data_IF_447216666288
#
_entry.id   IF_447216666288
#
_cell.length_a   1.000
_cell.length_b   1.000
_cell.length_c   1.000
_cell.angle_alpha   90.00
_cell.angle_beta   90.00
_cell.angle_gamma   90.00
#
_symmetry.space_group_name_H-M   'P 1'
#
loop_
_entity.id
_entity.type
_entity.pdbx_description
1 polymer ?
#
# COMPACT_ATOMS: atom_id res chain seq x y z
N UNK A 1 -0.97 -39.59 7.67
CA UNK A 1 -0.53 -39.42 6.35
C UNK A 1 0.05 -37.86 6.60
N UNK A 2 1.61 -37.43 6.51
CA UNK A 2 2.06 -36.00 6.63
C UNK A 2 1.66 -35.46 5.70
N UNK A 3 0.93 -34.47 5.03
CA UNK A 3 0.21 -33.44 3.94
C UNK A 3 2.06 -32.83 3.43
N UNK A 4 2.28 -33.61 2.24
CA UNK A 4 3.58 -32.91 1.85
C UNK A 4 2.88 -31.16 1.11
N UNK A 5 3.92 -30.18 2.43
CA UNK A 5 3.83 -29.01 1.68
C UNK A 5 4.59 -29.31 0.27
N UNK A 6 4.20 -28.55 -0.52
CA UNK A 6 4.63 -28.53 -2.17
C UNK A 6 5.73 -27.92 -2.19
N UNK A 7 7.02 -28.95 -2.48
CA UNK A 7 8.36 -28.34 -2.97
C UNK A 7 9.04 -26.86 -3.62
N UNK A 8 7.55 -26.02 -4.03
CA UNK A 8 7.95 -24.60 -3.92
C UNK A 8 8.10 -23.71 -3.42
N UNK A 9 7.27 -23.85 -2.16
CA UNK A 9 7.48 -23.09 -1.14
C UNK A 9 8.60 -23.12 -0.59
N UNK A 10 9.50 -24.06 -0.28
CA UNK A 10 11.18 -24.05 0.07
C UNK A 10 11.74 -23.51 -0.95
N UNK A 11 11.66 -23.47 -1.96
CA UNK A 11 12.32 -22.85 -3.54
C UNK A 11 12.16 -20.88 -2.78
N UNK A 12 10.51 -21.03 -2.61
CA UNK A 12 10.70 -18.93 -2.89
C UNK A 12 10.76 -18.76 -1.72
N UNK A 13 11.02 -19.21 -0.09
CA UNK A 13 11.07 -18.84 0.94
C UNK A 13 12.57 -18.81 0.84
N UNK A 14 13.26 -19.46 0.27
CA UNK A 14 15.18 -19.62 -0.42
C UNK A 14 15.20 -18.48 -0.49
N UNK A 15 14.20 -17.72 -2.12
CA UNK A 15 14.62 -16.82 -2.77
C UNK A 15 15.07 -15.66 -2.05
N UNK A 16 13.67 -15.30 -0.95
CA UNK A 16 13.93 -14.24 -0.06
C UNK A 16 14.89 -13.95 0.83
N UNK A 17 15.07 -15.29 1.62
CA UNK A 17 16.39 -15.11 2.35
C UNK A 17 17.42 -14.90 1.71
N UNK A 18 17.75 -15.36 -0.10
CA UNK A 18 18.81 -15.50 -0.54
C UNK A 18 19.42 -14.14 -1.12
N UNK A 19 18.30 -13.26 -1.09
CA UNK A 19 18.18 -11.86 -1.54
C UNK A 19 18.61 -11.25 -0.45
N UNK A 20 18.47 -11.33 0.98
CA UNK A 20 19.07 -10.54 2.37
C UNK A 20 20.21 -11.38 2.33
N UNK A 21 20.70 -12.81 2.00
CA UNK A 21 21.64 -13.08 2.67
C UNK A 21 22.92 -12.36 1.68
N UNK A 22 22.98 -12.35 0.72
CA UNK A 22 23.89 -11.74 -0.70
C UNK A 22 24.41 -10.03 -0.38
N UNK A 23 23.52 -9.92 0.85
CA UNK A 23 24.34 -8.39 1.25
C UNK A 23 25.54 -8.24 1.15
N UNK A 24 25.99 -7.64 -0.02
CA UNK A 24 27.84 -7.05 -0.09
C UNK A 24 27.02 -5.37 0.86
N UNK A 25 26.96 -5.73 2.40
CA UNK A 25 27.25 -4.70 3.38
C UNK A 25 27.12 -2.97 2.76
N UNK A 26 25.90 -3.01 1.61
CA UNK A 26 26.50 -1.20 1.20
C UNK A 26 25.51 -0.35 1.92
N UNK A 27 23.92 -0.52 1.57
CA UNK A 27 22.74 0.14 1.96
C UNK A 27 21.71 -1.08 2.71
N UNK A 28 20.82 -0.02 3.15
CA UNK A 28 19.61 -0.57 3.43
C UNK A 28 19.15 -0.99 2.33
N UNK A 29 19.05 -0.53 0.70
CA UNK A 29 18.63 -0.61 -0.12
C UNK A 29 17.61 -1.79 -0.59
N UNK A 30 18.40 -3.07 -0.15
CA UNK A 30 17.89 -4.27 -0.49
C UNK A 30 16.52 -4.74 0.44
N UNK A 31 16.84 -4.44 1.90
CA UNK A 31 15.37 -4.42 2.82
C UNK A 31 14.57 -3.88 2.56
N UNK A 32 14.54 -1.99 1.69
CA UNK A 32 13.67 -1.55 1.96
C UNK A 32 13.14 -1.82 0.36
N UNK A 33 13.63 -2.66 -0.58
CA UNK A 33 13.49 -3.28 -1.87
C UNK A 33 12.42 -4.30 -1.60
N UNK A 34 12.76 -5.61 -0.84
CA UNK A 34 11.74 -6.46 -0.26
C UNK A 34 10.43 -5.98 0.21
N UNK A 35 10.94 -4.76 0.92
CA UNK A 35 9.17 -4.41 2.13
C UNK A 35 8.45 -4.08 0.88
N UNK A 36 8.83 -2.76 -0.06
CA UNK A 36 8.33 -2.26 -1.16
C UNK A 36 7.49 -3.50 -1.44
N UNK A 37 8.09 -4.56 -2.28
CA UNK A 37 7.55 -5.17 -3.07
C UNK A 37 6.71 -5.83 -2.44
N UNK A 38 6.76 -6.76 -0.92
CA UNK A 38 5.79 -6.88 -0.20
C UNK A 38 4.61 -5.92 -0.56
N UNK A 39 4.67 -4.79 0.15
CA UNK A 39 3.49 -3.88 0.56
C UNK A 39 2.86 -3.12 -0.78
N UNK A 40 3.39 -3.53 -2.05
CA UNK A 40 2.65 -3.70 -3.47
C UNK A 40 2.14 -4.84 -3.60
N UNK A 41 2.61 -5.72 -3.03
CA UNK A 41 1.52 -7.23 -3.78
C UNK A 41 0.39 -7.19 -2.81
N UNK A 42 0.93 -6.53 -1.68
CA UNK A 42 -0.43 -6.62 -0.71
C UNK A 42 -1.38 -5.04 -0.94
N UNK A 43 -0.98 -4.27 -1.77
CA UNK A 43 -1.82 -3.07 -2.48
C UNK A 43 -2.96 -3.49 -3.54
N UNK A 44 -2.19 -4.71 -4.29
CA UNK A 44 -2.82 -4.79 -5.59
C UNK A 44 -3.27 -6.62 -5.38
N UNK A 45 -4.36 -6.87 -4.55
CA UNK A 45 -5.12 -8.00 -3.92
C UNK A 45 -4.97 -9.04 -4.59
N UNK A 46 -5.40 -8.89 -6.43
CA UNK A 46 -6.66 -9.70 -6.98
C UNK A 46 -5.84 -9.75 -8.63
N UNK A 47 -4.40 -9.65 -8.76
CA UNK A 47 -3.81 -9.95 -9.84
C UNK A 47 -2.85 -10.87 -9.89
N UNK A 48 -2.85 -11.78 -8.50
CA UNK A 48 -2.37 -13.28 -8.66
C UNK A 48 -3.82 -14.41 -9.27
N UNK A 49 -4.87 -13.94 -9.33
CA UNK A 49 -5.83 -14.36 -10.46
C UNK A 49 -5.50 -14.62 -12.19
N UNK A 50 -4.60 -13.93 -12.63
CA UNK A 50 -4.08 -13.91 -13.59
C UNK A 50 -3.06 -15.22 -13.89
N UNK A 51 -2.33 -15.89 -12.91
CA UNK A 51 -1.59 -16.67 -13.21
C UNK A 51 -0.34 -16.05 -13.74
N UNK A 52 0.18 -14.99 -13.98
CA UNK A 52 1.22 -14.53 -14.65
C UNK A 52 2.51 -13.85 -14.26
N UNK A 53 3.30 -13.44 -14.82
CA UNK A 53 4.08 -12.36 -13.95
C UNK A 53 3.75 -10.85 -13.98
N UNK A 54 4.32 -10.20 -13.11
CA UNK A 54 3.89 -8.87 -12.82
C UNK A 54 4.48 -7.98 -13.10
N UNK A 55 4.42 -7.21 -13.87
CA UNK A 55 4.85 -5.66 -14.26
C UNK A 55 4.86 -4.84 -13.09
N UNK A 56 5.80 -4.05 -12.11
CA UNK A 56 5.99 -3.46 -11.41
C UNK A 56 6.69 -1.96 -11.88
N UNK A 57 5.83 -1.00 -11.67
CA UNK A 57 6.59 0.43 -12.17
C UNK A 57 8.02 0.74 -11.25
N UNK A 58 8.50 0.97 -11.03
CA UNK A 58 9.67 1.67 -10.14
C UNK A 58 9.39 2.89 -9.76
N UNK A 59 8.78 3.61 -9.97
CA UNK A 59 7.71 5.02 -9.60
C UNK A 59 6.97 3.95 -8.32
N UNK A 60 5.95 2.85 -8.12
CA UNK A 60 5.40 2.42 -7.23
C UNK A 60 6.09 2.13 -6.08
N UNK A 61 6.82 1.41 -6.44
CA UNK A 61 8.24 1.20 -4.88
C UNK A 61 9.01 2.50 -4.62
N UNK A 62 8.79 3.68 -5.54
CA UNK A 62 9.55 4.50 -5.34
C UNK A 62 8.85 5.12 -4.26
N UNK A 63 7.55 5.30 -4.36
CA UNK A 63 6.46 6.09 -3.71
C UNK A 63 6.76 5.05 -2.05
N UNK A 64 6.61 3.48 -1.67
CA UNK A 64 7.40 3.26 -0.73
C UNK A 64 8.61 3.87 0.05
N UNK A 65 9.48 3.88 -0.44
CA UNK A 65 11.01 4.05 -0.07
C UNK A 65 10.98 5.88 0.51
N UNK A 66 9.90 6.75 -0.09
CA UNK A 66 9.63 7.98 0.17
C UNK A 66 8.86 7.62 1.40
N UNK A 67 7.79 7.28 1.92
CA UNK A 67 7.71 6.51 3.40
C UNK A 67 8.44 5.87 4.20
N UNK A 68 9.08 5.10 3.71
CA UNK A 68 9.84 4.80 4.77
C UNK A 68 11.28 5.00 4.97
N UNK A 69 11.53 5.95 4.27
CA UNK A 69 12.73 6.63 4.48
C UNK A 69 12.79 8.38 5.13
N UNK A 70 11.29 8.65 5.18
CA UNK A 70 10.85 9.60 5.90
C UNK A 70 11.48 9.85 7.07
N UNK A 71 11.40 8.98 8.22
CA UNK A 71 11.63 9.63 9.36
C UNK A 71 12.99 10.01 9.93
N UNK A 72 14.14 8.85 9.03
CA UNK A 72 15.53 8.85 8.75
C UNK A 72 16.02 10.50 8.16
N UNK A 73 15.34 11.24 7.71
CA UNK A 73 15.63 12.49 6.55
C UNK A 73 15.48 13.62 7.35
N UNK A 74 15.46 13.64 8.75
CA UNK A 74 15.52 14.92 10.14
C UNK A 74 17.04 15.89 10.09
N UNK A 75 16.72 16.73 9.48
CA UNK A 75 18.08 17.27 9.70
C UNK A 75 18.82 17.65 10.76
N UNK A 76 17.57 18.29 12.26
CA UNK A 76 17.92 18.24 13.40
C UNK A 76 18.27 16.84 14.43
N UNK A 77 17.97 15.62 13.29
CA UNK A 77 18.28 14.63 14.10
C UNK A 77 18.43 13.08 12.60
N UNK A 78 19.27 13.73 12.54
CA UNK A 78 19.18 12.51 11.02
C UNK A 78 19.77 11.09 11.59
N UNK A 79 19.36 10.15 11.22
CA UNK A 79 19.26 8.83 10.91
C UNK A 79 19.85 8.64 9.70
N UNK A 80 21.59 7.77 9.31
CA UNK A 80 21.58 7.28 8.72
C UNK A 80 21.70 6.04 8.09
N UNK A 81 21.29 5.93 6.63
CA UNK A 81 20.93 4.98 6.09
C UNK A 81 21.80 4.11 4.96
N UNK A 82 22.96 4.48 4.79
CA UNK A 82 24.23 3.84 3.66
C UNK A 82 25.30 3.86 4.47
N UNK A 83 26.71 3.84 3.62
CA UNK A 83 28.07 3.47 4.34
C UNK A 83 27.96 4.76 4.56
N UNK A 84 28.97 5.00 5.63
CA UNK A 84 29.75 6.52 6.16
C UNK A 84 30.78 6.20 6.18
N UNK A 85 31.83 7.08 5.49
CA UNK A 85 32.98 7.26 4.94
C UNK A 85 33.69 8.36 5.54
N UNK A 86 34.89 8.61 6.77
CA UNK A 86 34.96 9.51 6.61
C UNK A 86 36.20 10.00 6.00
N UNK A 87 35.91 11.37 5.76
CA UNK A 87 36.79 11.88 4.80
C UNK A 87 36.68 13.55 5.55
N UNK A 88 38.33 13.69 6.18
CA UNK A 88 38.52 14.57 6.76
C UNK A 88 38.22 14.48 8.48
N UNK A 89 37.84 15.69 8.92
CA UNK A 89 37.17 15.66 9.65
C UNK A 89 35.36 15.32 10.14
N UNK A 90 34.64 14.86 9.05
CA UNK A 90 33.73 14.60 8.75
C UNK A 90 33.26 13.28 8.21
N UNK A 91 31.95 12.65 8.20
CA UNK A 91 31.86 11.75 7.31
C UNK A 91 30.43 11.98 5.89
N UNK A 92 31.25 11.26 5.00
CA UNK A 92 30.81 11.60 3.67
C UNK A 92 29.84 9.73 3.21
N UNK A 93 29.12 10.16 2.36
CA UNK A 93 27.72 9.39 1.85
C UNK A 93 26.84 8.62 2.84
N UNK A 94 25.82 8.32 1.88
CA UNK A 94 24.50 8.13 2.71
C UNK A 94 23.95 7.25 1.51
N UNK A 95 22.52 7.47 1.63
CA UNK A 95 21.52 7.01 0.70
C UNK A 95 21.42 8.04 -0.44
N UNK A 96 21.41 7.96 -1.85
CA UNK A 96 21.68 9.00 -3.05
C UNK A 96 20.67 9.69 -3.10
N UNK A 97 19.93 9.40 -2.70
CA UNK A 97 18.18 10.65 -2.78
C UNK A 97 18.14 11.28 -1.47
N UNK A 98 19.24 11.36 -0.60
CA UNK A 98 18.65 12.23 0.99
C UNK A 98 18.42 13.40 0.80
N UNK A 99 18.98 13.98 -0.27
CA UNK A 99 18.92 15.80 -0.51
C UNK A 99 17.30 16.41 -0.86
N UNK A 100 17.52 15.10 -1.96
CA UNK A 100 16.28 15.13 -2.34
C UNK A 100 14.75 14.98 -1.30
N UNK A 101 14.84 13.55 -0.42
CA UNK A 101 13.98 14.01 0.14
C UNK A 101 13.73 14.31 1.36
N UNK A 102 14.71 15.28 2.17
CA UNK A 102 15.18 16.34 2.72
C UNK A 102 14.23 17.35 1.98
N UNK A 103 14.67 17.62 1.00
CA UNK A 103 13.92 18.73 0.94
C UNK A 103 12.61 19.07 0.39
N UNK A 104 11.97 17.60 -0.12
CA UNK A 104 10.34 17.30 -0.27
C UNK A 104 9.71 17.52 1.61
N UNK A 105 10.90 17.09 2.58
CA UNK A 105 9.91 17.02 4.06
C UNK A 105 9.99 18.66 4.08
N UNK A 106 10.72 19.35 4.16
CA UNK A 106 11.26 20.69 4.79
C UNK A 106 10.18 21.21 3.80
N UNK A 107 10.00 21.17 2.52
CA UNK A 107 8.89 21.57 2.06
C UNK A 107 7.29 21.38 2.11
N UNK A 108 6.96 19.84 3.06
CA UNK A 108 5.55 19.95 3.15
C UNK A 108 6.11 20.06 4.97
N UNK A 109 6.75 20.38 5.93
CA UNK A 109 6.44 20.91 6.95
C UNK A 109 6.52 22.25 7.02
N UNK A 110 6.77 22.98 6.02
CA UNK A 110 6.43 24.74 5.63
C UNK A 110 5.02 24.79 5.08
N UNK A 111 4.09 24.06 4.83
CA UNK A 111 2.98 23.65 4.41
C UNK A 111 2.29 23.92 6.06
N UNK A 112 2.60 23.24 6.98
CA UNK A 112 1.88 22.94 8.35
C UNK A 112 2.69 22.94 9.29
N UNK A 113 2.82 24.73 9.65
CA UNK A 113 3.87 24.87 10.73
C UNK A 113 3.51 24.46 12.27
N UNK A 114 2.43 24.30 12.04
CA UNK A 114 1.66 24.35 13.69
C UNK A 114 0.99 22.61 14.10
N UNK A 115 1.49 21.72 12.91
CA UNK A 115 1.54 20.39 12.92
C UNK A 115 2.83 19.55 13.18
N UNK A 116 3.37 19.06 14.35
CA UNK A 116 4.22 18.62 14.88
C UNK A 116 4.54 17.60 13.86
N UNK A 117 5.59 17.91 13.26
CA UNK A 117 6.00 16.40 12.45
C UNK A 117 6.17 14.79 12.75
N UNK A 118 5.42 13.66 11.93
CA UNK A 118 5.30 12.40 12.52
C UNK A 118 6.29 11.50 11.51
N UNK A 119 7.08 11.12 12.50
CA UNK A 119 7.41 9.72 11.66
C UNK A 119 6.48 8.92 10.24
N UNK A 120 5.88 8.76 10.35
CA UNK A 120 4.30 8.62 9.03
C UNK A 120 4.30 9.37 8.33
N UNK A 121 4.40 10.80 8.33
CA UNK A 121 4.17 11.78 7.26
C UNK A 121 4.31 11.57 5.85
N UNK A 122 5.20 10.42 5.32
CA UNK A 122 6.12 9.81 4.46
C UNK A 122 4.65 9.28 3.85
N UNK A 123 3.91 8.09 4.95
CA UNK A 123 2.63 7.99 4.41
C UNK A 123 1.46 8.63 4.34
N UNK A 124 1.97 9.89 4.89
CA UNK A 124 0.64 10.92 4.21
C UNK A 124 0.63 10.85 2.97
N UNK A 125 1.66 11.49 3.13
CA UNK A 125 2.11 12.24 1.81
C UNK A 125 1.93 11.28 0.60
N UNK A 126 2.57 10.03 0.40
CA UNK A 126 2.55 9.22 -0.55
C UNK A 126 0.94 9.09 -0.70
N UNK A 127 -0.07 8.91 0.27
CA UNK A 127 -1.77 8.44 0.17
C UNK A 127 -2.13 10.25 -0.81
N UNK A 128 -1.62 11.18 -0.31
CA UNK A 128 -2.31 12.18 -0.71
C UNK A 128 -2.47 12.68 -2.35
N UNK A 129 -0.73 12.09 -2.67
CA UNK A 129 -0.29 12.40 -3.86
C UNK A 129 -0.53 11.18 -4.91
N UNK A 130 -1.25 10.48 -4.78
CA UNK A 130 -2.08 8.71 -5.46
C UNK A 130 -3.43 9.58 -5.67
N UNK A 131 -4.23 9.90 -5.53
CA UNK A 131 -5.57 10.98 -5.13
C UNK A 131 -5.43 12.16 -6.21
N UNK A 132 -5.80 11.87 -6.90
CA UNK A 132 -5.58 13.21 -8.26
C UNK A 132 -6.43 14.40 -7.01
N UNK A 133 -7.62 13.98 -6.96
CA UNK A 133 -8.31 15.44 -6.47
C UNK A 133 -7.48 15.98 -5.36
N UNK A 134 -6.76 15.73 -4.41
CA UNK A 134 -6.19 15.88 -3.39
C UNK A 134 -4.88 16.65 -3.62
N UNK A 135 -3.59 15.80 -4.67
CA UNK A 135 -2.73 16.46 -5.66
C UNK A 135 -2.57 17.35 -5.72
N UNK A 136 -4.26 17.66 -6.73
CA UNK A 136 -4.10 19.60 -7.33
C UNK A 136 -4.40 20.35 -6.14
N UNK A 137 -4.91 19.84 -4.76
CA UNK A 137 -4.26 20.55 -3.55
C UNK A 137 -3.01 21.11 -3.15
N UNK A 138 -2.37 20.73 -3.66
CA UNK A 138 -0.80 20.97 -2.93
C UNK A 138 0.13 21.91 -3.95
N UNK A 139 0.81 22.89 -3.36
CA UNK A 139 1.61 23.81 -4.29
C UNK A 139 2.21 23.18 -5.72
N UNK A 140 2.60 23.76 -6.31
CA UNK A 140 3.33 23.32 -7.56
C UNK A 140 4.73 23.26 -7.27
N UNK A 141 5.52 23.61 -6.13
CA UNK A 141 6.91 23.75 -5.54
C UNK A 141 6.58 22.02 -5.02
N UNK A 142 6.03 22.06 -3.96
CA UNK A 142 5.81 20.66 -3.20
C UNK A 142 6.19 19.35 -4.36
N UNK A 143 4.93 19.26 -5.61
CA UNK A 143 4.74 18.87 -6.58
C UNK A 143 6.16 18.43 -6.93
N UNK A 144 6.41 19.59 -7.87
CA UNK A 144 8.10 19.51 -8.26
C UNK A 144 8.98 18.69 -6.99
N UNK A 145 9.29 19.05 -6.25
CA UNK A 145 10.03 18.63 -5.16
C UNK A 145 9.53 16.86 -4.91
N UNK A 146 8.48 15.94 -5.31
CA UNK A 146 7.81 15.20 -5.11
C UNK A 146 8.36 14.39 -6.44
N UNK A 147 8.25 14.66 -6.97
CA UNK A 147 8.65 14.35 -8.48
C UNK A 147 10.28 14.15 -8.89
N UNK A 148 10.98 15.14 -8.55
CA UNK A 148 12.64 15.26 -8.23
C UNK A 148 12.82 13.78 -7.11
N UNK A 149 11.83 13.63 -6.01
CA UNK A 149 12.47 12.68 -5.49
C UNK A 149 12.56 11.11 -5.55
N UNK A 150 11.37 11.19 -6.02
CA UNK A 150 11.07 10.31 -6.73
C UNK A 150 11.52 9.22 -8.16
N UNK A 151 12.31 10.59 -9.00
CA UNK A 151 13.25 10.31 -9.92
C UNK A 151 14.32 9.73 -9.24
N UNK A 152 15.03 10.04 -8.30
CA UNK A 152 16.41 10.32 -7.46
C UNK A 152 15.75 8.65 -6.94
N UNK A 153 15.14 8.20 -6.52
CA UNK A 153 14.38 6.86 -5.83
C UNK A 153 14.70 5.64 -6.72
N UNK A 154 14.26 6.14 -7.47
CA UNK A 154 14.13 4.96 -8.95
C UNK A 154 15.72 4.97 -9.60
N UNK A 155 16.66 6.10 -9.87
CA UNK A 155 17.49 5.77 -9.95
C UNK A 155 18.49 5.07 -9.06
N UNK A 156 18.03 4.94 -7.81
CA UNK A 156 18.90 4.59 -6.55
C UNK A 156 18.51 2.97 -6.47
N UNK A 157 17.07 2.77 -7.04
CA UNK A 157 16.42 1.38 -6.64
C UNK A 157 17.34 0.12 -8.09
N UNK A 158 17.85 0.69 -9.20
CA UNK A 158 18.42 0.10 -9.79
C UNK A 158 19.71 -1.08 -9.50
N UNK A 159 20.26 -0.49 -8.22
CA UNK A 159 21.45 -1.24 -8.07
C UNK A 159 20.75 -2.38 -7.18
N UNK A 160 20.07 -2.57 -5.89
CA UNK A 160 19.22 -3.54 -5.48
C UNK A 160 18.49 -4.37 -6.26
N UNK A 161 18.40 -4.40 -7.09
CA UNK A 161 17.30 -4.67 -8.40
C UNK A 161 18.78 -5.88 -9.11
N UNK A 162 19.28 -4.91 -9.94
CA UNK A 162 20.77 -5.76 -10.35
C UNK A 162 21.13 -6.85 -9.63
N UNK A 163 21.76 -6.71 -8.26
CA UNK A 163 22.09 -7.26 -6.93
C UNK A 163 21.34 -8.25 -6.30
N UNK A 164 20.06 -8.41 -6.43
CA UNK A 164 18.96 -9.19 -6.15
C UNK A 164 19.53 -10.89 -6.84
N UNK A 165 20.49 -11.12 -5.31
CA UNK A 165 20.59 -12.32 -5.33
C UNK A 165 21.82 -13.00 -5.94
N UNK A 166 22.04 -14.42 -6.41
CA UNK A 166 24.35 -14.26 -7.01
C UNK A 166 24.25 -14.23 -8.29
N UNK A 167 25.00 -13.26 -8.25
CA UNK A 167 24.78 -12.77 -9.39
C UNK A 167 24.28 -11.42 -10.08
N UNK A 168 24.44 -10.82 -10.84
CA UNK A 168 24.19 -9.52 -11.32
C UNK A 168 22.49 -10.70 -12.62
N UNK A 169 21.52 -9.59 -12.23
CA UNK A 169 19.99 -9.96 -12.64
C UNK A 169 19.95 -11.30 -12.42
N UNK A 170 20.64 -11.87 -11.04
CA UNK A 170 19.84 -13.63 -10.72
C UNK A 170 18.40 -14.13 -10.69
N UNK A 171 17.65 -12.78 -9.57
CA UNK A 171 16.10 -12.89 -9.45
C UNK A 171 15.69 -11.93 -10.53
N UNK A 172 15.68 -10.78 -10.58
CA UNK A 172 14.87 -10.19 -11.35
C UNK A 172 15.58 -9.49 -12.24
N UNK A 173 14.93 -9.45 -13.69
CA UNK A 173 15.38 -9.12 -14.97
C UNK A 173 15.67 -7.88 -15.07
N UNK A 174 16.47 -6.97 -15.81
CA UNK A 174 16.47 -5.66 -15.91
C UNK A 174 15.46 -4.86 -16.45
N UNK A 175 15.20 -3.59 -15.44
CA UNK A 175 14.01 -2.87 -15.53
C UNK A 175 13.48 -2.35 -16.99
N UNK A 176 12.83 -2.58 -17.69
CA UNK A 176 12.84 -2.14 -18.84
C UNK A 176 10.99 -1.34 -19.13
N UNK A 177 10.60 -0.73 -20.18
CA UNK A 177 9.85 0.21 -20.28
C UNK A 177 8.39 -0.68 -20.81
N UNK A 178 7.64 -0.40 -20.18
CA UNK A 178 5.98 -1.16 -19.96
C UNK A 178 5.51 -1.66 -21.61
N UNK A 179 5.74 -0.57 -22.18
CA UNK A 179 5.17 -0.92 -23.95
C UNK A 179 5.76 -1.75 -24.12
N UNK A 180 7.65 -2.39 -23.60
CA UNK A 180 8.10 -3.53 -24.34
C UNK A 180 7.53 -4.46 -23.65
N UNK A 181 7.09 -4.82 -22.50
CA UNK A 181 6.75 -5.98 -21.70
C UNK A 181 5.04 -6.47 -22.12
N UNK A 182 4.19 -5.23 -22.51
CA UNK A 182 3.00 -5.30 -22.53
C UNK A 182 2.22 -6.71 -23.33
N UNK A 183 1.44 -7.67 -23.33
CA UNK A 183 1.04 -8.56 -23.89
C UNK A 183 1.73 -9.91 -23.55
N UNK A 184 2.95 -9.63 -22.32
CA UNK A 184 3.47 -11.13 -21.88
C UNK A 184 3.60 -10.76 -20.47
N UNK A 185 2.83 -10.13 -19.49
CA UNK A 185 3.09 -9.76 -18.28
C UNK A 185 1.73 -8.84 -17.84
N UNK A 186 1.21 -9.02 -16.76
CA UNK A 186 -0.18 -7.92 -16.12
C UNK A 186 0.66 -7.20 -15.52
N UNK A 187 0.18 -5.68 -15.53
CA UNK A 187 0.77 -4.70 -14.92
C UNK A 187 -0.01 -4.23 -14.02
N UNK A 188 0.35 -3.94 -13.12
CA UNK A 188 -0.23 -3.36 -11.72
C UNK A 188 -1.11 -2.19 -12.04
N UNK A 189 -1.90 -1.79 -11.58
CA UNK A 189 -3.16 -0.55 -12.10
C UNK A 189 -2.20 0.85 -12.04
N UNK A 190 -2.60 1.39 -12.85
CA UNK A 190 -2.39 2.95 -13.18
C UNK A 190 -0.61 3.01 -13.98
N UNK A 191 -0.01 1.59 -14.15
CA UNK A 191 1.28 1.26 -15.27
C UNK A 191 1.03 2.40 -16.23
N UNK A 192 1.64 2.69 -16.57
CA UNK A 192 1.79 3.72 -17.69
C UNK A 192 3.03 3.15 -18.96
N UNK A 193 2.68 3.11 -20.33
CA UNK A 193 3.57 2.78 -21.29
C UNK A 193 4.94 2.70 -21.30
N UNK A 194 5.78 4.37 -20.73
CA UNK A 194 7.01 4.96 -20.87
C UNK A 194 6.84 4.24 -18.85
N UNK A 195 6.52 4.04 -18.42
CA UNK A 195 7.13 3.19 -16.93
C UNK A 195 7.89 2.37 -17.26
N UNK A 196 9.19 3.11 -16.52
CA UNK A 196 10.08 1.44 -16.36
C UNK A 196 9.48 0.42 -15.08
N UNK A 197 9.29 -0.73 -15.40
CA UNK A 197 9.09 -1.64 -14.38
C UNK A 197 10.01 -2.72 -13.86
N UNK A 198 10.28 -3.63 -12.97
CA UNK A 198 10.63 -4.48 -12.59
C UNK A 198 9.20 -5.28 -13.16
N UNK A 199 10.11 -6.57 -13.29
CA UNK A 199 9.19 -8.11 -13.40
C UNK A 199 9.40 -8.76 -12.35
N UNK A 200 8.15 -9.18 -11.77
CA UNK A 200 8.16 -10.51 -10.45
C UNK A 200 7.59 -11.22 -10.78
N UNK A 201 8.05 -12.95 -10.62
CA UNK A 201 7.49 -14.00 -11.53
C UNK A 201 6.48 -14.20 -10.36
N UNK A 202 5.25 -14.82 -11.45
CA UNK A 202 3.93 -15.43 -10.59
C UNK A 202 4.34 -16.11 -9.45
N UNK A 203 5.37 -16.67 -9.20
CA UNK A 203 5.43 -17.99 -7.91
C UNK A 203 6.47 -16.75 -6.67
N UNK A 204 6.80 -16.15 -7.44
CA UNK A 204 7.13 -15.21 -6.06
C UNK A 204 6.54 -13.86 -5.75
N UNK A 205 5.64 -13.38 -6.71
CA UNK A 205 4.55 -12.92 -6.07
C UNK A 205 2.99 -13.41 -5.30
N UNK A 206 3.39 -14.50 -5.32
CA UNK A 206 2.29 -15.68 -4.79
C UNK A 206 2.93 -15.73 -3.26
N UNK A 207 4.62 -15.60 -3.02
CA UNK A 207 5.07 -16.01 -1.72
C UNK A 207 4.96 -15.18 -1.29
N UNK A 208 5.62 -13.56 -1.90
CA UNK A 208 5.23 -12.53 -1.15
C UNK A 208 4.00 -12.38 -0.68
N UNK A 209 2.86 -12.72 -1.35
CA UNK A 209 1.24 -12.84 -0.54
C UNK A 209 1.15 -13.67 0.66
N UNK A 210 1.73 -15.21 0.67
CA UNK A 210 1.84 -16.13 1.16
C UNK A 210 2.37 -15.67 2.75
N UNK A 211 3.82 -15.36 2.20
CA UNK A 211 4.43 -14.73 3.47
C UNK A 211 4.79 -13.38 3.89
N UNK A 212 3.45 -12.67 3.60
CA UNK A 212 3.50 -11.07 3.89
C UNK A 212 4.38 -10.87 5.13
N UNK A 213 3.51 -11.60 6.05
CA UNK A 213 3.70 -10.74 7.75
C UNK A 213 5.37 -11.21 8.71
N UNK A 214 5.63 -12.32 7.51
CA UNK A 214 7.00 -12.90 7.68
C UNK A 214 7.91 -11.79 6.93
N UNK A 215 7.82 -11.69 5.55
CA UNK A 215 8.61 -11.02 4.69
C UNK A 215 8.82 -9.40 5.31
N UNK A 216 7.26 -9.04 6.22
CA UNK A 216 7.40 -7.04 6.66
C UNK A 216 8.08 -7.19 8.06
N UNK A 217 8.29 -8.60 8.95
CA UNK A 217 8.22 -8.39 9.90
C UNK A 217 10.38 -8.51 10.13
N UNK A 218 10.83 -9.24 9.28
CA UNK A 218 11.81 -9.89 8.87
C UNK A 218 12.59 -8.92 7.70
N UNK A 219 12.17 -8.02 7.44
CA UNK A 219 12.51 -6.54 6.82
C UNK A 219 12.64 -5.35 7.76
N UNK A 220 11.89 -5.22 8.69
CA UNK A 220 11.90 -4.50 9.80
C UNK A 220 13.39 -4.68 10.67
N UNK A 221 13.23 -5.70 11.01
CA UNK A 221 14.01 -5.97 11.88
C UNK A 221 15.33 -6.00 11.12
N UNK A 222 15.69 -6.64 10.26
CA UNK A 222 17.22 -6.46 9.64
C UNK A 222 17.19 -4.85 9.40
N UNK A 223 16.67 -3.45 9.12
CA UNK A 223 16.41 -3.09 8.72
C UNK A 223 17.01 -1.79 10.23
N UNK A 224 16.53 -2.48 11.61
CA UNK A 224 17.06 -2.06 12.50
C UNK A 224 17.99 -2.91 12.80
N UNK A 225 18.50 -3.93 12.66
CA UNK A 225 19.88 -4.46 13.16
C UNK A 225 20.95 -3.34 12.04
N UNK A 226 20.86 -3.16 10.82
CA UNK A 226 21.48 -2.29 9.77
C UNK A 226 21.63 -0.89 10.42
N UNK A 227 21.13 -0.15 10.56
CA UNK A 227 20.97 1.02 11.24
C UNK A 227 21.45 0.86 12.31
N UNK A 228 21.52 0.46 13.53
CA UNK A 228 22.47 0.26 14.41
C UNK A 228 23.57 0.44 14.30
N UNK A 229 24.26 -0.28 13.40
CA UNK A 229 25.37 -0.82 12.95
C UNK A 229 26.06 0.38 12.49
N UNK A 230 25.75 1.41 12.26
CA UNK A 230 26.31 2.57 11.41
C UNK A 230 26.72 3.74 11.85
N UNK A 231 28.12 3.67 11.72
CA UNK A 231 28.76 4.74 12.29
C UNK A 231 27.47 6.09 12.41
N UNK A 232 27.59 6.73 13.99
CA UNK A 232 27.06 8.31 13.67
C UNK A 232 27.87 8.53 14.92
N UNK A 233 27.49 9.93 15.06
CA UNK A 233 28.15 10.72 16.55
C UNK A 233 26.83 10.90 17.16
N UNK A 234 25.82 10.46 17.24
CA UNK A 234 24.58 10.18 17.84
C UNK A 234 24.03 8.71 17.70
N UNK A 235 24.26 7.75 18.50
CA UNK A 235 23.77 6.25 17.94
C UNK A 235 22.65 6.59 18.66
N UNK A 236 21.72 5.47 17.71
CA UNK A 236 20.42 5.31 18.07
C UNK A 236 19.76 4.28 18.24
N UNK A 237 19.22 3.70 18.90
CA UNK A 237 18.97 2.20 19.84
C UNK A 237 17.92 2.13 18.39
N UNK A 238 17.87 0.14 18.74
CA UNK A 238 16.72 -0.70 17.57
C UNK A 238 15.65 -0.28 18.20
N UNK A 239 15.33 -0.07 19.44
CA UNK A 239 13.73 0.16 19.72
C UNK A 239 13.51 1.76 19.64
N UNK A 240 14.22 2.43 19.15
CA UNK A 240 13.97 3.90 18.48
C UNK A 240 13.70 3.82 17.11
N UNK A 241 14.41 2.87 16.54
CA UNK A 241 14.56 2.73 15.08
C UNK A 241 12.95 2.17 14.50
N UNK A 242 12.77 0.90 15.35
CA UNK A 242 11.58 0.15 15.63
C UNK A 242 10.38 0.88 15.67
N UNK A 243 10.37 1.61 16.23
CA UNK A 243 9.16 2.72 16.61
C UNK A 243 9.08 3.78 15.29
N UNK A 244 10.46 4.21 14.60
CA UNK A 244 10.05 5.08 13.27
C UNK A 244 9.64 4.13 12.25
N UNK A 245 9.97 2.68 12.42
CA UNK A 245 9.60 2.15 10.89
C UNK A 245 8.29 1.31 10.85
N UNK A 246 8.01 1.61 12.30
CA UNK A 246 5.92 0.80 12.37
C UNK A 246 5.20 2.01 12.68
N UNK A 247 5.74 3.09 13.09
CA UNK A 247 4.75 4.13 12.96
C UNK A 247 3.71 4.40 11.65
N UNK A 248 2.42 4.77 11.68
CA UNK A 248 1.61 4.68 10.52
C UNK A 248 0.66 5.78 11.24
N UNK A 249 0.54 6.47 9.94
CA UNK A 249 -0.75 7.72 10.23
C UNK A 249 -2.06 7.44 10.98
N UNK A 250 -2.45 7.76 11.73
CA UNK A 250 -3.70 7.44 12.70
C UNK A 250 -4.85 7.35 11.62
N UNK A 251 -5.03 6.42 11.50
CA UNK A 251 -6.35 5.66 10.50
C UNK A 251 -7.70 6.14 10.46
N UNK A 252 -7.65 7.00 11.98
CA UNK A 252 -9.02 7.72 12.42
C UNK A 252 -8.84 8.61 11.59
N UNK A 253 -8.81 9.29 10.41
CA UNK A 253 -9.01 10.09 9.56
C UNK A 253 -10.55 10.17 9.50
N UNK A 254 -10.94 12.17 9.53
CA UNK A 254 -12.48 12.04 9.73
C UNK A 254 -13.10 11.51 8.45
N UNK A 255 -13.98 10.56 8.49
CA UNK A 255 -14.96 10.07 7.18
C UNK A 255 -16.16 11.57 6.75
N UNK A 256 -16.00 12.31 6.70
CA UNK A 256 -16.64 13.92 7.10
C UNK A 256 -17.13 13.86 5.49
N UNK A 257 -16.44 13.78 4.80
CA UNK A 257 -16.74 13.45 3.59
C UNK A 257 -17.48 12.64 2.47
N UNK A 258 -17.25 11.59 2.98
CA UNK A 258 -17.97 10.53 2.93
C UNK A 258 -19.49 10.53 3.85
N UNK A 259 -19.37 10.94 4.52
CA UNK A 259 -20.86 10.79 5.29
C UNK A 259 -21.62 11.59 4.77
N UNK A 260 -21.09 12.88 4.70
CA UNK A 260 -21.90 13.70 4.15
C UNK A 260 -22.86 13.93 2.62
N UNK A 261 -21.89 12.83 2.02
CA UNK A 261 -22.31 12.30 0.89
C UNK A 261 -23.15 11.04 0.83
N UNK A 262 -23.01 10.24 1.66
CA UNK A 262 -24.01 9.30 2.07
C UNK A 262 -25.55 9.83 2.51
N UNK A 263 -25.11 10.85 3.03
CA UNK A 263 -26.78 11.40 4.29
C UNK A 263 -27.61 12.32 2.64
N UNK A 264 -26.71 13.13 1.73
CA UNK A 264 -27.58 13.61 0.74
C UNK A 264 -28.20 12.09 -0.36
N UNK A 265 -27.45 10.86 -0.43
CA UNK A 265 -28.11 10.12 -0.80
C UNK A 265 -29.50 9.82 -0.11
N UNK A 266 -29.24 9.40 1.12
CA UNK A 266 -30.36 9.11 1.91
C UNK A 266 -31.78 10.34 1.98
N UNK A 267 -31.20 11.33 2.01
CA UNK A 267 -32.13 12.91 1.90
C UNK A 267 -33.10 13.08 0.52
N UNK A 268 -32.14 12.29 -0.52
CA UNK A 268 -32.67 11.97 -1.88
C UNK A 268 -33.67 10.58 -1.73
N UNK A 269 -33.60 9.81 -0.94
CA UNK A 269 -34.98 9.14 -1.12
C UNK A 269 -33.71 7.77 -1.32
N UNK A 270 -32.87 7.61 -1.16
CA UNK A 270 -31.93 6.14 -1.14
C UNK A 270 -31.96 5.21 0.04
N UNK A 271 -31.82 4.32 0.09
CA UNK A 271 -32.16 3.52 0.94
C UNK A 271 -30.48 2.74 0.65
N UNK A 272 -30.17 2.26 1.68
CA UNK A 272 -28.88 1.25 2.48
C UNK A 272 -29.60 -0.19 3.04
N UNK A 273 -29.19 -1.67 2.60
CA UNK A 273 -29.48 -1.95 3.59
C UNK A 273 -28.02 -2.65 4.79
N UNK A 274 -27.89 -2.54 5.71
CA UNK A 274 -26.51 -3.15 6.50
C UNK A 274 -26.11 -4.40 6.20
N UNK A 275 -25.07 -4.96 5.71
CA UNK A 275 -24.48 -5.88 5.22
C UNK A 275 -24.37 -6.98 6.15
N UNK A 276 -24.40 -6.38 7.64
CA UNK A 276 -24.07 -7.24 8.43
C UNK A 276 -25.02 -7.84 9.11
N UNK A 277 -26.01 -6.98 9.66
CA UNK A 277 -27.56 -7.20 10.13
C UNK A 277 -28.53 -7.18 9.62
N UNK A 278 -28.41 -6.79 8.49
CA UNK A 278 -29.84 -6.64 6.73
C UNK A 278 -30.50 -5.57 7.88
N UNK A 279 -30.21 -4.68 8.56
CA UNK A 279 -30.96 -3.86 9.02
C UNK A 279 -31.31 -2.68 8.01
N UNK A 280 -32.75 -2.09 7.21
CA UNK A 280 -32.30 -1.13 6.66
C UNK A 280 -31.93 0.55 6.68
N UNK A 281 -31.08 0.95 6.16
CA UNK A 281 -30.76 2.30 6.88
C UNK A 281 -31.33 3.31 5.57
N UNK A 282 -32.34 3.85 6.16
CA UNK A 282 -32.86 5.43 5.29
C UNK A 282 -32.77 6.71 6.03
N UNK A 283 -33.30 7.74 5.43
CA UNK A 283 -33.48 9.05 6.20
C UNK A 283 -33.55 8.87 7.38
N UNK A 284 -33.14 9.47 9.04
CA UNK A 284 -33.39 9.65 9.95
C UNK A 284 -33.08 8.42 10.36
N UNK A 285 -32.87 7.51 10.09
CA UNK A 285 -31.61 6.13 10.72
C UNK A 285 -30.60 6.03 11.28
N UNK A 286 -29.65 5.92 12.27
CA UNK A 286 -28.59 6.21 12.54
C UNK A 286 -28.03 5.29 12.32
N UNK A 287 -27.05 5.51 11.94
CA UNK A 287 -25.76 4.25 10.90
C UNK A 287 -24.18 4.41 11.39
N UNK A 288 -23.59 4.00 11.09
CA UNK A 288 -22.08 3.84 11.30
C UNK A 288 -21.83 3.81 10.07
N UNK A 289 -20.16 4.70 9.22
CA UNK A 289 -19.56 4.40 8.26
C UNK A 289 -18.56 3.23 8.18
N UNK A 290 -18.67 2.07 8.17
CA UNK A 290 -18.33 0.49 8.68
C UNK A 290 -17.09 0.29 7.70
N UNK A 291 -15.76 0.02 7.55
CA UNK A 291 -15.21 -0.53 6.70
C UNK A 291 -15.09 -1.74 6.79
N UNK A 292 -14.97 -2.17 5.60
CA UNK A 292 -15.14 -4.13 5.35
C UNK A 292 -13.99 -4.57 5.92
N UNK A 293 -12.82 -3.92 5.74
CA UNK A 293 -11.55 -4.63 6.20
C UNK A 293 -11.27 -3.72 7.38
N UNK A 294 -10.84 -3.79 8.68
CA UNK A 294 -10.41 -2.92 9.37
C UNK A 294 -9.51 -2.31 9.60
N UNK A 295 -9.20 -1.16 9.63
CA UNK A 295 -8.34 -0.06 10.12
C UNK A 295 -6.78 -0.44 10.35
N UNK A 296 -7.40 -1.76 11.89
CA UNK A 296 -5.92 -2.51 12.35
C UNK A 296 -5.38 -3.58 11.41
N UNK A 297 -5.90 -3.83 10.67
CA UNK A 297 -5.73 -4.24 9.61
C UNK A 297 -5.05 -4.31 8.37
N UNK A 298 -5.68 -2.89 7.66
CA UNK A 298 -5.11 -2.23 6.70
C UNK A 298 -5.74 -0.90 6.49
N UNK A 299 -4.77 -0.07 6.91
CA UNK A 299 -5.27 1.53 6.68
C UNK A 299 -5.88 2.28 5.57
N UNK A 300 -7.09 1.53 4.83
CA UNK A 300 -7.67 2.13 3.74
C UNK A 300 -8.87 2.99 4.17
N UNK A 301 -8.82 3.93 3.85
CA UNK A 301 -10.41 5.06 3.83
C UNK A 301 -10.95 5.01 2.13
N UNK A 302 -10.66 4.29 1.36
CA UNK A 302 -11.41 3.81 0.51
C UNK A 302 -12.43 3.60 -0.34
N UNK A 303 -13.68 3.84 -0.68
CA UNK A 303 -14.88 3.90 -0.92
C UNK A 303 -15.50 2.27 -1.16
N UNK A 304 -15.06 1.88 -1.84
CA UNK A 304 -15.30 0.47 -2.10
C UNK A 304 -14.98 -0.26 -0.68
N UNK A 305 -14.28 -0.03 0.23
CA UNK A 305 -14.18 -0.65 1.71
C UNK A 305 -15.19 0.20 2.36
N UNK A 306 -15.64 0.97 2.37
CA UNK A 306 -17.03 1.68 2.92
C UNK A 306 -18.40 1.88 3.06
N UNK A 307 -18.92 1.37 3.50
CA UNK A 307 -20.36 1.59 3.93
C UNK A 307 -21.36 1.48 5.11
N UNK A 308 -22.68 1.82 5.13
CA UNK A 308 -23.20 2.20 5.87
C UNK A 308 -24.05 1.18 6.66
N UNK A 309 -23.82 0.77 8.16
CA UNK A 309 -23.91 -0.34 8.85
C UNK A 309 -24.60 0.09 10.25
N UNK A 310 -25.42 -1.05 10.77
CA UNK A 310 -25.83 -0.73 12.25
C UNK A 310 -25.08 -0.50 12.86
N UNK A 311 -25.06 0.66 13.69
CA UNK A 311 -23.97 0.98 14.87
C UNK A 311 -23.44 -0.12 16.05
N UNK A 312 -24.64 -0.53 16.49
CA UNK A 312 -24.76 -1.46 17.35
C UNK A 312 -23.91 -2.96 17.18
N UNK A 313 -24.04 -3.60 16.08
CA UNK A 313 -23.59 -4.39 15.27
C UNK A 313 -21.98 -4.41 14.55
N UNK A 314 -21.69 -3.16 14.45
CA UNK A 314 -20.63 -2.76 14.06
C UNK A 314 -19.43 -2.47 15.51
N UNK A 315 -20.34 -2.13 16.32
CA UNK A 315 -19.31 -1.71 17.98
C UNK A 315 -19.10 -2.73 18.45
N UNK A 316 -20.42 -4.22 18.98
CA UNK A 316 -20.29 -4.48 19.45
C UNK A 316 -19.67 -6.27 19.10
N UNK A 317 -20.51 -6.30 17.51
CA UNK A 317 -20.01 -7.85 17.09
C UNK A 317 -19.11 -7.34 16.34
N UNK A 318 -19.04 -6.97 15.04
CA UNK A 318 -17.93 -6.83 13.72
C UNK A 318 -17.02 -6.09 14.97
N UNK A 319 -16.80 -5.47 15.45
CA UNK A 319 -15.47 -4.62 15.69
C UNK A 319 -14.45 -4.96 14.98
N UNK A 320 -13.28 -5.13 15.13
CA UNK A 320 -11.91 -5.57 14.22
C UNK A 320 -12.11 -6.55 13.82
N UNK A 321 -12.85 -7.50 13.47
CA UNK A 321 -12.95 -9.13 13.34
C UNK A 321 -13.38 -8.85 11.57
N UNK A 322 -13.10 -9.15 11.00
CA UNK A 322 -13.39 -9.63 9.40
C UNK A 322 -14.80 -10.75 9.16
N UNK A 323 -15.53 -10.49 8.36
CA UNK A 323 -16.70 -11.54 7.98
C UNK A 323 -16.02 -12.62 8.06
N UNK A 324 -16.63 -13.92 8.48
CA UNK A 324 -17.48 -15.68 7.75
C UNK A 324 -17.19 -15.27 6.21
N UNK A 325 -16.41 -16.64 5.74
CA UNK A 325 -17.52 -16.50 4.17
C UNK A 325 -18.76 -16.56 3.72
N UNK A 326 -19.32 -17.06 5.16
CA UNK A 326 -20.77 -17.21 4.98
C UNK A 326 -21.52 -15.48 4.76
N UNK A 327 -20.85 -15.17 5.67
CA UNK A 327 -21.16 -13.66 6.33
C UNK A 327 -20.91 -12.65 4.53
N UNK A 328 -19.86 -12.99 3.90
CA UNK A 328 -19.04 -12.49 3.02
C UNK A 328 -20.47 -12.53 1.98
N UNK A 329 -20.99 -13.81 1.60
CA UNK A 329 -21.58 -14.18 1.15
C UNK A 329 -22.96 -13.64 0.98
N UNK A 330 -23.40 -13.47 1.97
CA UNK A 330 -24.95 -13.19 2.43
C UNK A 330 -24.67 -11.27 2.20
N UNK A 331 -23.76 -10.81 2.43
CA UNK A 331 -23.54 -9.43 2.11
C UNK A 331 -23.26 -9.04 0.78
N UNK A 332 -23.39 -9.76 0.08
CA UNK A 332 -22.55 -9.80 -1.29
C UNK A 332 -23.33 -8.71 -2.18
N UNK A 333 -25.68 -8.98 -1.81
CA UNK A 333 -26.06 -8.28 -2.85
C UNK A 333 -26.47 -6.94 -1.81
N UNK A 334 -25.81 -6.74 -0.40
CA UNK A 334 -25.75 -5.30 0.12
C UNK A 334 -24.59 -4.47 -0.23
N UNK A 335 -23.58 -5.32 -0.34
CA UNK A 335 -22.79 -4.86 -1.21
C UNK A 335 -23.08 -4.03 -1.83
N UNK A 336 -23.55 -4.93 -3.44
CA UNK A 336 -23.98 -4.45 -4.64
C UNK A 336 -24.70 -3.01 -4.84
N UNK A 337 -26.11 -3.24 -3.62
CA UNK A 337 -26.58 -2.35 -3.32
C UNK A 337 -25.91 -0.50 -3.54
N UNK A 338 -24.91 -0.66 -2.34
CA UNK A 338 -24.21 -0.03 -1.71
C UNK A 338 -23.42 0.87 -3.09
N UNK A 339 -22.87 0.27 -3.70
CA UNK A 339 -21.99 0.32 -4.59
C UNK A 339 -22.74 1.19 -5.64
N UNK A 340 -23.87 0.90 -6.01
CA UNK A 340 -25.06 1.03 -7.43
C UNK A 340 -25.63 2.48 -6.54
N UNK A 341 -25.73 2.55 -5.65
CA UNK A 341 -26.11 4.44 -4.60
C UNK A 341 -25.09 5.20 -4.95
N UNK A 342 -23.54 4.57 -4.33
CA UNK A 342 -22.59 5.53 -4.95
C UNK A 342 -22.30 6.17 -6.23
N UNK A 343 -22.84 5.04 -7.15
CA UNK A 343 -22.59 5.49 -8.55
C UNK A 343 -23.74 6.50 -8.98
N UNK A 344 -25.29 6.47 -8.31
CA UNK A 344 -26.22 7.44 -8.63
C UNK A 344 -25.67 8.45 -8.37
N UNK A 345 -24.62 9.34 -7.26
CA UNK A 345 -24.27 10.39 -7.30
C UNK A 345 -23.01 10.66 -7.70
N UNK A 346 -22.82 12.03 -8.72
CA UNK A 346 -21.92 12.22 -9.14
C UNK A 346 -20.19 12.17 -8.68
N UNK A 347 -20.06 12.90 -7.36
CA UNK A 347 -19.02 12.56 -6.75
C UNK A 347 -18.50 11.56 -6.48
N UNK A 348 -19.49 10.70 -5.83
CA UNK A 348 -19.13 9.07 -5.27
C UNK A 348 -18.86 8.64 -6.27
N UNK A 349 -19.84 8.74 -7.57
CA UNK A 349 -18.94 7.78 -8.45
C UNK A 349 -17.84 7.79 -9.09
N UNK A 350 -17.36 9.39 -9.16
CA UNK A 350 -16.09 9.33 -9.60
C UNK A 350 -15.05 8.80 -8.62
N UNK A 351 -15.01 8.53 -7.20
CA UNK A 351 -14.39 8.34 -6.16
C UNK A 351 -14.34 6.79 -6.27
N UNK A 352 -15.12 5.91 -6.22
CA UNK A 352 -15.42 4.72 -5.79
C UNK A 352 -15.00 4.08 -7.13
N UNK A 353 -14.93 4.87 -8.58
CA UNK A 353 -13.82 4.32 -9.57
C UNK A 353 -12.52 4.65 -9.29
N UNK A 354 -12.11 5.79 -8.97
CA UNK A 354 -10.62 5.89 -9.18
C UNK A 354 -10.44 4.97 -8.31
N UNK A 355 -11.02 4.90 -7.03
CA UNK A 355 -10.36 3.99 -5.66
C UNK A 355 -10.24 2.27 -6.33
N UNK A 356 -11.50 2.00 -6.96
CA UNK A 356 -11.73 0.42 -8.00
C UNK A 356 -10.66 0.36 -8.90
N UNK A 357 -9.98 1.19 -9.68
CA UNK A 357 -9.74 1.29 -10.63
C UNK A 357 -7.66 1.09 -10.68
N UNK A 358 -8.13 2.17 -9.24
CA UNK A 358 -6.74 2.56 -8.53
C UNK A 358 -5.85 0.87 -8.07
N UNK A 359 -6.48 -0.20 -7.56
CA UNK A 359 -6.70 -1.06 -6.65
C UNK A 359 -6.57 -2.66 -7.28
N UNK A 360 -8.28 -2.79 -8.11
CA UNK A 360 -8.50 -3.95 -8.34
C UNK A 360 -8.23 -4.46 -9.81
N UNK A 361 -7.00 -5.34 -10.68
CA UNK A 361 -6.63 -5.56 -12.30
C UNK A 361 -8.15 -5.94 -12.71
N UNK A 362 -8.67 -6.55 -11.65
CA UNK A 362 -9.88 -7.93 -12.65
C UNK A 362 -10.95 -6.83 -12.56
N UNK A 363 -11.07 -6.20 -12.25
CA UNK A 363 -12.93 -4.93 -12.59
C UNK A 363 -12.45 -4.57 -14.01
N UNK A 364 -13.56 -4.89 -14.52
CA UNK A 364 -12.99 -3.98 -16.03
C UNK A 364 -13.60 -2.73 -16.06
N UNK A 365 -13.13 -1.66 -16.88
CA UNK A 365 -13.17 -0.37 -17.24
C UNK A 365 -14.37 -0.17 -17.02
N UNK A 366 -15.17 0.56 -16.78
CA UNK A 366 -17.00 0.80 -17.37
C UNK A 366 -16.49 1.49 -18.98
N UNK A 367 -16.92 0.64 -20.07
CA UNK A 367 -17.19 1.33 -21.64
C UNK A 367 -18.43 2.26 -21.53
N UNK A 368 -17.88 3.59 -21.54
CA UNK A 368 -19.41 4.46 -22.14
C UNK A 368 -20.37 4.39 -20.81
N UNK A 369 -19.76 3.99 -19.63
CA UNK A 369 -20.48 4.52 -18.45
C UNK A 369 -21.94 3.13 -18.52
N UNK A 370 -21.77 2.15 -19.42
CA UNK A 370 -22.89 1.62 -19.22
C UNK A 370 -21.90 -0.15 -18.98
N UNK A 371 -21.32 -0.28 -17.46
CA UNK A 371 -21.15 -1.42 -17.69
C UNK A 371 -21.78 -2.20 -16.25
N UNK A 372 -22.99 -2.73 -16.47
CA UNK A 372 -24.10 -3.31 -15.82
C UNK A 372 -23.50 -4.29 -14.94
N UNK A 373 -22.97 -5.02 -14.76
CA UNK A 373 -21.98 -5.80 -14.03
C UNK A 373 -20.81 -4.90 -13.08
N UNK A 374 -20.78 -3.67 -13.27
CA UNK A 374 -19.52 -2.65 -12.43
C UNK A 374 -19.88 -2.89 -10.83
N UNK A 375 -21.24 -3.03 -10.53
CA UNK A 375 -21.40 -3.27 -8.43
C UNK A 375 -20.86 -4.52 -8.15
N UNK A 376 -21.30 -5.43 -9.10
CA UNK A 376 -21.32 -6.71 -8.93
C UNK A 376 -20.00 -7.33 -9.31
N UNK A 377 -18.69 -7.03 -9.61
CA UNK A 377 -17.65 -7.30 -10.16
C UNK A 377 -16.61 -6.61 -9.05
N UNK A 378 -17.26 -5.64 -8.58
CA UNK A 378 -16.69 -4.98 -7.47
C UNK A 378 -16.84 -5.68 -6.44
N UNK A 379 -17.95 -5.84 -5.82
CA UNK A 379 -18.43 -6.80 -4.53
C UNK A 379 -18.09 -7.75 -4.52
N UNK A 380 -17.63 -9.00 -6.02
CA UNK A 380 -17.12 -9.84 -5.97
C UNK A 380 -15.62 -10.03 -5.45
N UNK A 381 -15.03 -9.36 -6.04
CA UNK A 381 -13.44 -9.22 -6.03
C UNK A 381 -13.20 -8.26 -4.37
N UNK A 382 -14.53 -7.81 -3.79
CA UNK A 382 -14.05 -7.49 -2.67
C UNK A 382 -14.30 -8.24 -1.22
N UNK A 383 -15.16 -8.97 -1.90
CA UNK A 383 -15.61 -10.49 -0.90
C UNK A 383 -14.27 -11.47 -0.47
N UNK A 384 -13.95 -11.32 -2.22
CA UNK A 384 -12.27 -12.52 -2.32
C UNK A 384 -10.85 -11.87 -1.80
N UNK A 385 -11.07 -10.45 -1.87
CA UNK A 385 -9.84 -9.88 -0.89
C UNK A 385 -9.99 -10.08 0.77
N UNK A 386 -11.17 -9.96 1.10
CA UNK A 386 -11.31 -9.92 2.40
C UNK A 386 -11.43 -11.28 2.94
N UNK A 387 -11.44 -12.28 2.17
CA UNK A 387 -11.31 -13.55 2.57
C UNK A 387 -9.88 -14.13 2.39
N UNK A 388 -9.32 -13.82 1.18
CA UNK A 388 -7.81 -13.82 1.11
C UNK A 388 -7.23 -13.34 2.24
N UNK A 389 -7.44 -12.19 2.82
CA UNK A 389 -6.66 -11.32 3.52
C UNK A 389 -6.84 -12.13 5.00
N UNK A 390 -8.18 -12.25 5.49
CA UNK A 390 -8.18 -13.08 6.55
C UNK A 390 -7.39 -14.52 6.94
N UNK A 391 -7.68 -15.16 5.75
CA UNK A 391 -7.02 -16.45 5.60
C UNK A 391 -5.47 -16.16 6.14
N UNK A 392 -4.96 -15.37 4.69
CA UNK A 392 -3.25 -15.24 4.84
C UNK A 392 -2.96 -14.56 6.18
N UNK A 393 -3.52 -13.92 7.28
CA UNK A 393 -3.03 -13.21 8.53
C UNK A 393 -3.87 -14.15 9.62
N UNK A 394 -4.78 -15.34 9.51
CA UNK A 394 -4.69 -15.74 10.20
C UNK A 394 -5.87 -15.06 11.67
N UNK A 395 -7.11 -13.93 10.66
CA UNK A 395 -7.75 -13.15 11.46
C UNK A 395 -8.53 -13.56 12.08
N UNK A 396 -8.58 -13.03 13.16
CA UNK A 396 -10.51 -13.37 14.22
C UNK A 396 -11.40 -12.91 12.94
N UNK A 397 -12.47 -13.78 13.05
CA UNK A 397 -13.84 -13.92 11.99
C UNK A 397 -14.88 -13.53 13.20
N UNK A 398 -16.07 -13.15 12.70
CA UNK A 398 -17.17 -13.41 13.18
C UNK A 398 -18.47 -13.88 12.49
#
# INVERSE_FOLDING_TARGET
>A
MQTEKPLSFQLAGSVISTILRHDSKMTSYKIALLRAMNDVVLSFPDLYTYDQDVAVPLRELARYWVAYYWPFMDEQQPIWQGPRARQGDGWKNDVLFRDALTRLRQELERLSPWVSPRPSDGFFLINEMKIARKKHLYSPELLQQYELTLKAICEALEKPIQHAGPGEWGIFARPARYKLLAGHVVAVPGTRPEDRCVVIKADLWRTFREMSLWIEALCIHEWCLFSERLPSEDPVDRGRIYSLLVDRPDNRRPLNWERNHIDILLLEGKEFTCPWSHKVIRVGVKYDLDHLMPLSVYPINELWNLVPADPYYNSHQKRDRLPSVKHLLEAQSHLIQAYSNYLASMPLATVIKDDVYGRFATVPAMVNGQDANFTSEVARVVVNFLDDVAIARNLARF
#
